data_IF_822440016158
#
_entry.id   IF_822440016158
#
_cell.length_a   1.000
_cell.length_b   1.000
_cell.length_c   1.000
_cell.angle_alpha   90.00
_cell.angle_beta   90.00
_cell.angle_gamma   90.00
#
_symmetry.space_group_name_H-M   'P 1'
#
loop_
_entity.id
_entity.type
_entity.pdbx_description
1 polymer ?
#
# COMPACT_ATOMS: atom_id res chain seq x y z
N UNK A 1 -5.98 -5.95 2.34
CA UNK A 1 -5.92 -4.60 0.69
C UNK A 1 -7.10 -4.46 0.56
N UNK A 2 -7.37 -2.86 0.73
CA UNK A 2 -8.47 -2.18 0.40
C UNK A 2 -8.41 -1.22 0.10
N UNK A 3 -9.28 -0.52 -0.81
CA UNK A 3 -9.07 0.44 -1.62
C UNK A 3 -7.82 1.32 -2.14
N UNK A 4 -7.76 0.43 -3.19
CA UNK A 4 -6.68 0.89 -4.17
C UNK A 4 -6.67 1.68 -5.13
N UNK A 5 -6.00 2.65 -5.25
CA UNK A 5 -5.53 3.46 -6.63
C UNK A 5 -4.46 3.20 -7.41
N UNK A 6 -4.69 3.19 -8.90
CA UNK A 6 -3.33 3.08 -9.77
C UNK A 6 -3.79 3.75 -10.85
N UNK A 7 -2.61 4.96 -11.00
CA UNK A 7 -2.54 5.79 -11.87
C UNK A 7 -1.29 6.30 -12.56
N UNK A 8 -1.26 6.34 -13.76
CA UNK A 8 0.18 6.65 -14.52
C UNK A 8 -0.18 8.15 -14.69
N UNK A 9 0.94 8.99 -13.97
CA UNK A 9 1.37 10.41 -14.74
C UNK A 9 1.13 10.62 -16.13
N UNK A 10 2.55 9.95 -16.70
CA UNK A 10 3.50 9.74 -18.03
C UNK A 10 4.04 8.60 -17.89
N UNK A 11 4.39 8.65 -18.96
CA UNK A 11 5.57 7.07 -19.20
C UNK A 11 6.41 6.77 -18.32
N UNK A 12 6.88 7.11 -17.48
CA UNK A 12 7.88 7.06 -16.35
C UNK A 12 7.00 7.24 -15.07
N UNK A 13 6.18 7.80 -15.18
CA UNK A 13 5.33 8.13 -13.33
C UNK A 13 4.77 7.04 -12.87
N UNK A 14 4.42 5.91 -12.13
CA UNK A 14 3.34 5.43 -12.22
C UNK A 14 3.70 5.74 -10.17
N UNK A 15 2.15 5.86 -10.17
CA UNK A 15 1.59 5.86 -8.90
C UNK A 15 1.07 5.17 -8.37
N UNK A 16 0.85 3.90 -6.93
CA UNK A 16 0.18 3.37 -6.64
C UNK A 16 -0.25 3.68 -5.36
N UNK A 17 -1.35 3.45 -4.64
CA UNK A 17 -1.65 3.92 -3.14
C UNK A 17 -2.84 2.88 -2.66
N UNK A 18 -2.61 2.32 -1.54
CA UNK A 18 -3.60 1.21 -1.31
C UNK A 18 -3.63 1.32 0.61
N UNK A 19 -4.95 0.73 0.85
CA UNK A 19 -5.10 0.41 2.61
C UNK A 19 -4.57 -0.70 2.86
N UNK A 20 -3.93 -0.92 3.76
CA UNK A 20 -3.52 -2.33 4.31
C UNK A 20 -3.77 -2.77 5.69
N UNK A 21 -4.85 -3.48 6.34
CA UNK A 21 -5.07 -4.12 7.34
C UNK A 21 -4.48 -4.80 7.99
N UNK A 22 -3.27 -4.57 9.23
CA UNK A 22 -2.79 -5.06 9.83
C UNK A 22 -3.25 -5.64 11.10
N UNK A 23 -2.58 -6.76 11.52
CA UNK A 23 -3.01 -6.61 13.11
C UNK A 23 -1.84 -5.34 14.04
N UNK A 24 -2.52 -5.56 15.24
CA UNK A 24 -2.13 -4.48 16.12
C UNK A 24 0.04 -4.00 15.92
N UNK A 25 0.51 -3.81 15.48
CA UNK A 25 2.27 -3.85 15.07
C UNK A 25 2.56 -1.93 15.26
N UNK A 26 3.89 -2.32 15.78
CA UNK A 26 4.13 -1.18 15.90
C UNK A 26 4.77 -0.05 14.77
N UNK A 27 4.67 1.31 14.80
CA UNK A 27 4.69 2.14 13.72
C UNK A 27 5.77 1.83 12.96
N UNK A 28 6.98 1.54 14.08
CA UNK A 28 8.31 1.38 13.33
C UNK A 28 8.50 0.09 12.58
N UNK A 29 7.73 -1.29 12.93
CA UNK A 29 7.48 -2.32 12.15
C UNK A 29 6.49 -1.61 10.53
N UNK A 30 5.84 -1.13 10.87
CA UNK A 30 5.10 -0.36 9.36
C UNK A 30 6.26 0.26 8.06
N UNK A 31 7.17 0.93 8.97
CA UNK A 31 7.87 1.34 7.84
C UNK A 31 8.88 0.37 7.36
N UNK A 32 9.52 -1.04 7.54
CA UNK A 32 9.97 -1.72 6.97
C UNK A 32 8.94 -2.59 6.20
N UNK A 33 8.01 -3.14 6.63
CA UNK A 33 6.89 -3.61 4.96
C UNK A 33 6.39 -2.62 4.39
N UNK A 34 6.59 -0.85 4.31
CA UNK A 34 6.59 0.01 3.44
C UNK A 34 7.87 -0.38 2.49
N UNK A 35 8.83 0.02 3.09
CA UNK A 35 10.06 -0.18 2.18
C UNK A 35 10.48 -1.65 1.19
N UNK A 36 10.03 -2.93 2.49
CA UNK A 36 9.78 -3.94 1.23
C UNK A 36 8.64 -4.06 0.00
N UNK A 37 7.63 -3.49 0.02
CA UNK A 37 6.56 -2.75 -0.56
C UNK A 37 6.82 -2.47 -1.70
N UNK A 38 7.49 -1.08 -1.50
CA UNK A 38 7.72 -0.22 -2.22
C UNK A 38 8.97 -1.20 -3.35
N UNK A 39 10.28 -1.90 -2.57
CA UNK A 39 10.96 -2.00 -3.37
C UNK A 39 10.60 -3.41 -4.84
N UNK A 40 9.13 -3.90 -3.97
CA UNK A 40 9.04 -5.06 -4.80
C UNK A 40 8.37 -4.46 -6.01
N UNK A 41 7.34 -3.21 -5.73
CA UNK A 41 6.53 -2.88 -6.67
C UNK A 41 7.28 -1.98 -7.59
N UNK A 42 8.49 -1.37 -7.28
CA UNK A 42 9.41 -1.06 -8.08
C UNK A 42 10.06 -2.06 -8.80
N UNK A 43 10.59 -2.86 -8.52
CA UNK A 43 11.53 -3.98 -8.87
C UNK A 43 10.86 -4.33 -10.12
N UNK A 44 9.09 -5.17 -9.96
CA UNK A 44 8.19 -5.57 -10.78
C UNK A 44 7.39 -4.95 -11.60
N UNK A 45 7.78 -3.67 -11.54
CA UNK A 45 6.42 -2.90 -12.23
C UNK A 45 6.62 -1.92 -12.46
N UNK A 46 7.93 -1.35 -12.12
CA UNK A 46 8.53 0.08 -12.21
C UNK A 46 7.62 1.24 -11.81
N UNK A 47 6.83 0.64 -10.46
CA UNK A 47 6.04 2.15 -9.70
C UNK A 47 6.90 2.72 -9.13
N UNK A 48 7.07 4.20 -9.24
CA UNK A 48 7.88 5.20 -8.64
C UNK A 48 7.21 5.62 -7.21
N UNK A 49 6.25 5.91 -7.54
CA UNK A 49 5.31 6.50 -6.06
C UNK A 49 4.25 5.66 -5.52
N UNK A 50 4.63 4.97 -4.14
CA UNK A 50 4.17 4.13 -3.25
C UNK A 50 3.51 4.94 -2.25
N UNK A 51 2.05 4.96 -2.21
CA UNK A 51 1.39 5.30 -0.24
C UNK A 51 0.63 4.04 0.20
N UNK A 52 1.22 4.14 1.07
CA UNK A 52 0.40 3.01 1.93
C UNK A 52 0.14 3.38 3.19
N UNK A 53 -1.10 3.25 3.37
CA UNK A 53 -1.65 3.38 4.94
C UNK A 53 -2.18 1.87 5.47
N UNK A 54 -1.36 1.99 6.99
CA UNK A 54 -1.98 0.85 7.27
C UNK A 54 -2.68 1.27 8.63
N UNK A 55 -3.68 0.23 8.61
CA UNK A 55 -5.12 0.12 9.33
C UNK A 55 -5.02 -1.04 10.53
N UNK A 56 -5.28 -0.41 11.44
CA UNK A 56 -5.60 -1.38 12.76
C UNK A 56 -7.26 -1.71 13.14
N UNK A 57 -7.46 -2.83 13.04
CA UNK A 57 -9.13 -3.00 13.21
C UNK A 57 -9.76 -1.83 13.39
N UNK A 58 -9.77 -1.46 11.92
CA UNK A 58 -10.80 -0.24 11.09
C UNK A 58 -11.72 -0.80 10.32
N UNK A 59 -11.79 -2.11 9.52
CA UNK A 59 -12.61 -3.15 9.62
C UNK A 59 -13.57 -4.02 10.03
N UNK A 60 -14.05 -2.65 10.59
CA UNK A 60 -15.52 -3.17 11.19
C UNK A 60 -16.61 -3.79 9.88
N UNK A 61 -16.43 -3.59 9.11
CA UNK A 61 -17.43 -3.86 7.54
C UNK A 61 -16.49 -5.08 6.83
N UNK A 62 -17.04 -5.94 7.52
CA UNK A 62 -16.97 -7.20 6.30
C UNK A 62 -18.00 -7.97 5.67
N UNK A 63 -17.64 -6.73 4.81
CA UNK A 63 -19.01 -6.49 4.06
C UNK A 63 -19.01 -5.27 3.25
N UNK A 64 -18.67 -4.75 1.76
CA UNK A 64 -19.37 -5.53 0.47
C UNK A 64 -18.78 -6.13 -0.76
N UNK A 65 -19.04 -7.11 -1.39
CA UNK A 65 -18.42 -7.61 -2.18
C UNK A 65 -18.84 -6.71 -3.57
#
# INVERSE_FOLDING_TARGET
VHHIHFWRINEKDIHFEAHIEVEDILASQTEKKIAEIEKLLHEKFEINHVTIQFESDRCSEKSLI
#
